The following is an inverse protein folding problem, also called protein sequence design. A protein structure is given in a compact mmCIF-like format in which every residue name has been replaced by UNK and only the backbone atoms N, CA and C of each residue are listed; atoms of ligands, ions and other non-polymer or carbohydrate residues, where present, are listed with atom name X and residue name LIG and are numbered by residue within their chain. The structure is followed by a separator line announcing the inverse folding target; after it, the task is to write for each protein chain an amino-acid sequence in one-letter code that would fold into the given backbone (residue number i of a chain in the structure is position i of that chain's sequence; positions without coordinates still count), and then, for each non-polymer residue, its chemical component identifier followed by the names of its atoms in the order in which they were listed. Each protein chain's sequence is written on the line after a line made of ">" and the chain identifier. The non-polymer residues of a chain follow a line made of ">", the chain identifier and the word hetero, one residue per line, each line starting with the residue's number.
data_IF_474501602997
#
_entry.id   IF_474501602997
#
_cell.length_a   1.000
_cell.length_b   1.000
_cell.length_c   1.000
_cell.angle_alpha   90.00
_cell.angle_beta   90.00
_cell.angle_gamma   90.00
#
_symmetry.space_group_name_H-M   'P 1'
#
loop_
_entity.id
_entity.type
_entity.pdbx_description
1 polymer ?
#
# COMPACT_ATOMS: atom_id res chain seq x y z
N UNK A 1 23.81 31.89 5.42
CA UNK A 1 24.29 30.26 4.81
C UNK A 1 22.84 29.29 5.31
N UNK A 2 21.66 29.32 4.70
CA UNK A 2 20.74 28.51 4.80
C UNK A 2 20.16 27.25 4.06
N UNK A 3 21.45 27.23 2.99
CA UNK A 3 20.61 26.63 1.87
C UNK A 3 20.46 24.90 2.19
N UNK A 4 21.46 24.65 3.45
CA UNK A 4 21.02 22.86 3.44
C UNK A 4 20.25 23.21 4.21
N UNK A 5 19.31 23.69 5.03
CA UNK A 5 17.97 23.86 5.45
C UNK A 5 16.77 23.64 4.81
N UNK A 6 16.87 24.31 3.67
CA UNK A 6 16.10 24.38 2.24
C UNK A 6 16.16 23.29 1.73
N UNK A 7 17.62 22.69 1.69
CA UNK A 7 17.18 21.91 0.51
C UNK A 7 17.56 20.08 1.23
N UNK A 8 17.29 19.62 2.73
CA UNK A 8 16.82 18.84 2.96
C UNK A 8 15.39 18.71 3.18
N UNK A 9 14.32 20.05 3.46
CA UNK A 9 13.30 19.94 3.51
C UNK A 9 12.50 19.54 1.95
N UNK A 10 12.92 20.57 1.11
CA UNK A 10 12.76 19.68 -0.03
C UNK A 10 13.16 18.42 -0.77
N UNK A 11 14.04 17.73 -0.61
CA UNK A 11 14.66 16.16 -0.30
C UNK A 11 13.14 15.24 0.46
N UNK A 12 12.79 16.06 1.22
CA UNK A 12 11.86 15.56 2.18
C UNK A 12 10.29 15.53 1.77
N UNK A 13 10.24 16.99 1.24
CA UNK A 13 8.85 16.97 0.68
C UNK A 13 8.77 16.35 -1.13
N UNK A 14 10.12 16.37 -1.82
CA UNK A 14 10.03 15.47 -2.69
C UNK A 14 9.88 13.59 -2.44
N UNK A 15 10.92 13.28 -1.69
CA UNK A 15 10.69 11.54 -0.90
C UNK A 15 9.65 11.62 -0.39
N UNK A 16 8.34 12.51 0.10
CA UNK A 16 7.14 12.33 0.29
C UNK A 16 6.16 12.17 -0.90
N UNK A 17 6.35 13.66 -1.93
CA UNK A 17 5.52 13.22 -2.87
C UNK A 17 5.82 12.13 -3.96
N UNK A 18 7.61 11.15 -3.64
CA UNK A 18 7.33 10.38 -5.31
C UNK A 18 6.61 8.82 -4.14
N UNK A 19 6.71 8.81 -2.77
CA UNK A 19 6.20 7.88 -1.68
C UNK A 19 4.73 7.98 -1.79
N UNK A 20 4.08 9.67 -2.90
CA UNK A 20 2.50 9.55 -2.62
C UNK A 20 2.23 8.70 -4.07
N UNK A 21 3.49 8.81 -4.49
CA UNK A 21 2.80 8.33 -6.03
C UNK A 21 3.60 7.28 -6.47
N UNK A 22 4.14 6.44 -5.22
CA UNK A 22 4.70 4.59 -5.37
C UNK A 22 3.09 4.04 -5.61
N UNK A 23 2.81 2.81 -6.42
CA UNK A 23 2.00 2.05 -6.33
C UNK A 23 1.91 1.29 -4.91
N UNK A 24 0.53 1.43 -4.16
CA UNK A 24 0.40 1.01 -2.88
C UNK A 24 0.79 -0.64 -2.53
N UNK A 25 0.96 -1.28 -3.70
CA UNK A 25 1.70 -2.56 -3.82
C UNK A 25 2.74 -2.97 -2.82
N UNK A 26 3.17 -2.08 -1.93
CA UNK A 26 4.31 -2.66 -0.25
C UNK A 26 3.36 -1.62 1.05
N UNK A 27 1.97 -1.68 1.12
CA UNK A 27 2.36 -1.36 1.77
C UNK A 27 2.09 -0.75 3.41
N UNK A 28 3.66 -1.64 3.96
CA UNK A 28 4.33 -1.88 4.53
C UNK A 28 5.54 -0.99 4.90
N UNK A 29 6.31 -1.35 3.34
CA UNK A 29 7.99 -1.05 3.23
C UNK A 29 7.79 0.18 2.96
N UNK A 30 7.02 1.17 2.55
CA UNK A 30 7.19 3.00 2.37
C UNK A 30 7.40 3.78 3.26
N UNK A 31 6.43 3.73 4.35
CA UNK A 31 6.31 4.45 5.54
C UNK A 31 7.71 3.75 6.50
N UNK A 32 7.72 2.52 6.47
CA UNK A 32 9.13 2.47 7.27
C UNK A 32 10.65 2.56 6.57
N UNK A 33 10.31 2.76 5.34
CA UNK A 33 11.98 3.12 4.94
C UNK A 33 12.06 4.38 5.11
N UNK A 34 11.15 5.27 4.84
CA UNK A 34 10.97 6.30 5.27
C UNK A 34 11.27 7.19 6.53
N UNK A 35 10.51 6.31 7.35
CA UNK A 35 11.20 6.55 8.97
C UNK A 35 12.59 6.05 9.49
N UNK A 36 13.09 4.89 8.69
CA UNK A 36 14.36 4.68 8.98
C UNK A 36 15.43 5.56 8.37
N UNK A 37 15.24 5.72 7.19
CA UNK A 37 15.91 7.25 6.62
C UNK A 37 15.93 8.45 7.66
N UNK A 38 14.69 9.18 7.87
CA UNK A 38 14.67 10.34 8.44
C UNK A 38 15.30 9.80 10.12
N UNK A 39 15.42 8.46 10.63
CA UNK A 39 16.38 8.56 11.73
C UNK A 39 17.51 8.45 11.52
N UNK A 40 18.02 7.79 10.61
CA UNK A 40 19.35 7.87 9.95
C UNK A 40 20.15 9.31 9.83
N UNK A 41 19.09 9.84 9.12
CA UNK A 41 19.47 11.66 9.30
C UNK A 41 19.76 11.98 9.90
N UNK A 42 18.49 11.93 10.72
CA UNK A 42 18.16 12.57 12.04
C UNK A 42 19.81 12.51 13.17
N UNK A 43 20.48 10.94 13.27
CA UNK A 43 21.57 10.82 13.88
C UNK A 43 22.33 11.01 12.93
N UNK A 44 22.35 11.01 12.03
CA UNK A 44 23.83 11.80 11.30
C UNK A 44 24.09 12.67 11.57
N UNK A 45 23.09 14.14 11.14
CA UNK A 45 22.69 14.88 11.11
C UNK A 45 23.00 15.51 12.49
N UNK A 46 22.66 14.87 14.16
CA UNK A 46 23.48 15.18 15.45
C UNK A 46 24.46 16.21 15.62
N UNK A 47 25.35 16.82 15.00
CA UNK A 47 26.73 16.97 15.20
C UNK A 47 26.71 18.57 14.36
N UNK A 48 25.61 18.41 13.56
CA UNK A 48 26.19 20.19 12.86
C UNK A 48 24.86 20.86 12.64
N UNK A 49 23.79 20.51 13.19
CA UNK A 49 22.31 21.53 12.77
C UNK A 49 22.06 22.17 14.61
N UNK A 50 21.49 23.09 14.07
CA UNK A 50 20.88 23.94 15.18
C UNK A 50 19.44 22.71 15.52
N UNK A 51 19.33 22.82 17.10
CA UNK A 51 18.27 21.89 17.70
C UNK A 51 17.42 22.12 17.19
N UNK A 52 16.76 23.45 16.48
CA UNK A 52 15.56 23.49 16.34
C UNK A 52 15.11 22.78 14.51
N UNK A 53 16.06 22.94 14.22
CA UNK A 53 16.14 21.94 12.73
C UNK A 53 15.88 20.81 12.80
N UNK A 54 16.52 19.80 13.66
CA UNK A 54 16.27 18.45 14.24
C UNK A 54 14.43 17.96 14.54
N UNK A 55 14.28 19.29 15.39
CA UNK A 55 13.14 18.78 15.90
C UNK A 55 11.69 19.31 14.64
N UNK A 56 12.30 20.40 14.09
CA UNK A 56 10.89 21.09 12.81
C UNK A 56 11.30 19.50 12.24
N UNK A 57 12.34 18.86 11.65
CA UNK A 57 12.26 17.66 11.09
C UNK A 57 11.41 16.76 11.77
N UNK A 58 11.54 16.00 12.65
CA UNK A 58 11.13 14.81 13.67
C UNK A 58 9.66 15.29 13.80
N UNK A 59 9.02 16.26 13.72
CA UNK A 59 7.23 17.03 14.01
C UNK A 59 7.35 16.63 12.61
N UNK A 60 7.83 17.00 11.39
CA UNK A 60 7.17 16.93 10.13
C UNK A 60 6.97 15.52 10.07
N UNK A 61 7.81 14.55 10.17
CA UNK A 61 7.68 13.27 10.17
C UNK A 61 6.55 12.57 10.75
N UNK A 62 6.64 13.23 12.19
CA UNK A 62 5.41 12.16 13.31
C UNK A 62 4.00 12.96 12.56
N UNK A 63 4.05 14.08 11.94
CA UNK A 63 2.56 14.47 11.76
C UNK A 63 2.56 13.99 10.20
N UNK A 64 3.08 13.61 9.31
CA UNK A 64 2.81 13.14 8.03
C UNK A 64 2.74 11.19 8.45
N UNK A 65 3.38 11.01 9.45
CA UNK A 65 2.92 9.22 10.04
C UNK A 65 1.82 9.32 10.37
N UNK A 66 1.37 10.13 11.34
CA UNK A 66 0.29 10.44 12.24
C UNK A 66 -1.02 10.57 10.86
N UNK A 67 -0.95 11.25 10.05
CA UNK A 67 -2.26 11.67 8.67
C UNK A 67 -1.90 10.24 7.92
N UNK A 68 -0.97 9.81 7.61
CA UNK A 68 -0.82 8.36 7.01
C UNK A 68 -1.77 7.09 7.50
N UNK A 69 -1.35 7.27 8.87
CA UNK A 69 -2.11 6.36 9.70
C UNK A 69 -3.66 6.39 9.78
N UNK A 70 -4.09 7.57 10.09
CA UNK A 70 -5.26 7.70 9.84
C UNK A 70 -5.94 8.42 8.87
N UNK A 71 -5.28 7.87 7.35
CA UNK A 71 -5.69 8.09 6.01
C UNK A 71 -5.97 6.40 5.65
N UNK A 72 -5.29 5.54 6.22
CA UNK A 72 -5.56 4.15 6.28
C UNK A 72 -6.30 3.47 6.92
N UNK A 73 -6.25 3.95 8.38
CA UNK A 73 -7.04 3.35 9.07
C UNK A 73 -8.36 3.54 8.89
N UNK A 74 -9.01 5.06 8.30
CA UNK A 74 -9.97 5.15 8.09
C UNK A 74 -10.66 4.49 6.52
N UNK A 75 -9.85 3.89 5.54
CA UNK A 75 -9.64 3.00 4.30
C UNK A 75 -10.05 1.85 4.81
N UNK A 76 -9.46 1.37 6.17
CA UNK A 76 -9.40 0.23 6.43
C UNK A 76 -11.02 0.27 7.03
N UNK A 77 -11.88 1.17 7.98
CA UNK A 77 -13.15 1.17 8.22
C UNK A 77 -13.57 1.03 7.34
N UNK A 78 -13.51 1.96 6.26
CA UNK A 78 -14.51 2.06 4.89
C UNK A 78 -14.39 0.38 4.47
N UNK A 79 -12.95 -0.23 4.09
CA UNK A 79 -13.35 -1.42 3.06
C UNK A 79 -14.45 -2.52 4.18
N UNK A 80 -14.35 -2.61 5.17
CA UNK A 80 -15.41 -2.95 5.84
C UNK A 80 -17.19 -3.06 6.11
N UNK A 81 -17.30 -1.21 5.14
CA UNK A 81 -18.59 -1.35 5.17
C UNK A 81 -18.75 -1.26 3.61
N UNK A 82 -18.15 -1.86 2.29
CA UNK A 82 -18.36 -1.99 1.20
C UNK A 82 -19.15 -2.72 0.98
N UNK A 83 -20.49 -2.12 -0.02
CA UNK A 83 -21.06 -2.45 -0.59
C UNK A 83 -21.14 -3.76 -1.36
N UNK A 84 -21.32 -5.39 -1.26
CA UNK A 84 -21.22 -5.98 -2.04
C UNK A 84 -21.82 -6.22 -3.44
N UNK A 85 -21.21 -6.32 -4.21
CA UNK A 85 -21.46 -6.20 -5.92
C UNK A 85 -21.88 -7.85 -6.40
N UNK A 86 -23.12 -8.50 -6.10
CA UNK A 86 -22.78 -10.00 -6.69
C UNK A 86 -23.20 -10.50 -7.91
N UNK A 87 -22.39 -10.74 -8.19
CA UNK A 87 -22.12 -10.90 -9.99
C UNK A 87 -23.15 -12.02 -10.29
N UNK A 88 -23.88 -12.29 -9.59
CA UNK A 88 -25.68 -13.14 -10.22
C UNK A 88 -26.42 -12.71 -10.13
N UNK A 89 -26.28 -11.41 -9.82
CA UNK A 89 -28.04 -10.37 -9.61
C UNK A 89 -27.47 -8.93 -10.26
N UNK A 90 -26.72 -8.63 -9.99
CA UNK A 90 -26.09 -6.95 -10.41
C UNK A 90 -24.53 -6.92 -11.73
N UNK A 91 -24.60 -5.86 -11.76
CA UNK A 91 -23.54 -5.68 -12.84
C UNK A 91 -22.23 -4.78 -12.14
N UNK A 92 -21.10 -5.26 -12.39
CA UNK A 92 -20.36 -4.20 -11.84
C UNK A 92 -20.54 -2.68 -12.45
N UNK A 93 -20.59 -1.28 -11.64
CA UNK A 93 -20.49 -0.48 -11.91
C UNK A 93 -19.65 -0.01 -12.69
N UNK A 94 -19.93 0.59 -14.07
CA UNK A 94 -19.19 1.36 -15.19
C UNK A 94 -17.86 2.20 -14.67
N UNK A 95 -18.67 2.99 -13.73
CA UNK A 95 -17.15 3.72 -13.19
C UNK A 95 -16.96 2.64 -11.66
N UNK A 96 -15.87 1.98 -11.50
CA UNK A 96 -15.74 1.60 -10.21
C UNK A 96 -15.61 2.46 -9.09
N UNK A 97 -15.88 2.14 -8.07
CA UNK A 97 -15.15 2.90 -6.93
C UNK A 97 -13.91 2.66 -6.64
N UNK A 98 -12.88 3.23 -6.07
CA UNK A 98 -11.70 2.79 -5.74
C UNK A 98 -11.51 1.24 -5.32
N UNK A 99 -11.91 1.01 -4.20
CA UNK A 99 -12.44 0.40 -3.33
C UNK A 99 -13.83 -0.81 -3.60
N UNK A 100 -13.75 -2.36 -3.75
CA UNK A 100 -15.24 -2.41 -4.21
C UNK A 100 -14.98 -4.23 -3.38
N UNK A 101 -16.33 -5.05 -2.73
CA UNK A 101 -16.48 -5.90 -2.33
C UNK A 101 -17.32 -6.85 -3.29
N UNK A 102 -16.72 -8.05 -4.17
CA UNK A 102 -17.40 -8.67 -5.36
C UNK A 102 -17.94 -10.18 -4.90
N UNK A 103 -18.89 -10.49 -4.98
CA UNK A 103 -19.12 -12.24 -4.84
C UNK A 103 -19.68 -12.67 -6.32
N UNK A 104 -19.26 -13.35 -5.89
CA UNK A 104 -19.17 -14.50 -7.41
C UNK A 104 -18.41 -15.88 -7.03
N UNK A 105 -17.79 -16.96 -7.91
CA UNK A 105 -17.43 -17.85 -8.65
C UNK A 105 -15.86 -17.88 -8.54
N UNK A 106 -14.83 -18.24 -7.95
CA UNK A 106 -13.50 -18.17 -8.66
C UNK A 106 -12.82 -19.26 -9.08
N UNK A 107 -12.95 -18.93 -10.49
CA UNK A 107 -12.75 -20.34 -11.77
C UNK A 107 -10.82 -21.12 -11.08
N UNK A 108 -11.15 -22.32 -11.08
CA UNK A 108 -9.90 -23.05 -10.99
C UNK A 108 -8.64 -22.86 -12.17
N UNK A 109 -9.35 -23.24 -13.25
CA UNK A 109 -8.98 -23.29 -14.45
C UNK A 109 -8.44 -22.15 -14.96
N UNK A 110 -8.65 -21.12 -14.34
CA UNK A 110 -8.39 -19.89 -15.46
C UNK A 110 -7.67 -18.50 -13.79
N UNK A 111 -6.09 -19.59 -13.66
CA UNK A 111 -5.35 -18.25 -12.58
C UNK A 111 -3.78 -18.50 -12.97
N UNK A 112 -3.52 -17.27 -12.94
CA UNK A 112 -2.26 -16.94 -13.09
C UNK A 112 -1.40 -16.72 -12.10
N UNK A 113 -0.36 -17.61 -12.04
CA UNK A 113 0.62 -16.91 -10.78
C UNK A 113 1.84 -16.25 -11.18
N UNK A 114 1.48 -15.29 -9.80
CA UNK A 114 2.46 -13.78 -9.92
C UNK A 114 3.93 -14.75 -8.89
N UNK A 115 4.98 -14.30 -9.60
CA UNK A 115 6.42 -14.75 -9.08
C UNK A 115 6.96 -13.01 -8.70
N UNK A 116 7.55 -12.85 -7.87
CA UNK A 116 8.42 -11.99 -7.70
C UNK A 116 9.68 -11.80 -8.47
N UNK A 117 9.78 -11.51 -9.70
CA UNK A 117 11.24 -11.76 -10.68
C UNK A 117 12.28 -10.68 -10.79
N UNK A 118 12.69 -10.58 -10.76
CA UNK A 118 13.92 -9.51 -11.34
C UNK A 118 13.57 -9.39 -13.21
N UNK A 119 13.84 -8.14 -13.91
CA UNK A 119 13.90 -8.77 -15.00
C UNK A 119 14.44 -9.27 -15.36
N UNK A 120 14.61 -10.54 -16.40
CA UNK A 120 15.46 -11.14 -17.00
C UNK A 120 15.78 -12.38 -16.45
N UNK A 121 15.62 -12.37 -15.29
CA UNK A 121 15.45 -13.53 -14.54
C UNK A 121 14.20 -14.78 -14.86
N UNK A 122 14.22 -16.04 -14.68
CA UNK A 122 13.06 -16.97 -14.85
C UNK A 122 12.89 -17.10 -13.44
N UNK A 123 11.44 -17.32 -12.83
CA UNK A 123 10.72 -17.73 -11.95
C UNK A 123 11.55 -18.97 -11.18
N UNK A 124 11.79 -18.90 -9.89
CA UNK A 124 11.66 -19.93 -9.02
C UNK A 124 10.61 -20.71 -8.72
N UNK A 125 10.30 -21.94 -9.92
CA UNK A 125 8.81 -22.48 -9.25
C UNK A 125 9.27 -23.20 -7.86
N UNK A 126 9.89 -23.59 -7.36
CA UNK A 126 9.64 -24.34 -6.63
C UNK A 126 9.41 -23.71 -5.27
N UNK A 127 9.41 -22.47 -4.84
CA UNK A 127 8.61 -21.78 -3.98
C UNK A 127 7.09 -21.46 -4.36
N UNK A 128 6.13 -21.74 -3.35
CA UNK A 128 4.46 -20.95 -3.48
C UNK A 128 4.76 -19.50 -4.41
N UNK A 129 3.88 -19.07 -5.53
CA UNK A 129 3.58 -17.85 -5.86
C UNK A 129 3.53 -16.58 -4.82
N UNK A 130 3.44 -15.46 -5.11
CA UNK A 130 3.25 -14.26 -4.22
C UNK A 130 1.86 -13.88 -4.14
N UNK A 131 1.44 -14.11 -5.77
CA UNK A 131 -0.31 -14.09 -5.79
C UNK A 131 -0.78 -14.67 -6.60
N UNK A 132 -2.17 -14.89 -7.05
CA UNK A 132 -2.55 -15.73 -8.02
C UNK A 132 -3.55 -14.60 -8.65
N UNK A 133 -3.88 -14.40 -9.87
CA UNK A 133 -4.60 -13.29 -10.38
C UNK A 133 -5.60 -14.47 -11.03
N UNK A 134 -7.05 -14.31 -10.73
CA UNK A 134 -7.95 -15.08 -11.28
C UNK A 134 -9.36 -14.71 -11.54
N UNK A 135 -9.93 -15.38 -12.64
CA UNK A 135 -11.16 -15.05 -13.07
C UNK A 135 -12.09 -15.10 -12.54
N UNK A 136 -13.38 -14.01 -11.73
CA UNK A 136 -14.05 -14.17 -11.21
C UNK A 136 -15.80 -14.51 -11.68
N UNK A 137 -16.24 -15.13 -11.79
CA UNK A 137 -17.45 -14.88 -12.43
C UNK A 137 -18.99 -15.37 -11.86
N UNK A 138 -20.34 -14.94 -12.18
CA UNK A 138 -21.38 -15.37 -11.64
C UNK A 138 -21.89 -16.36 -10.99
N UNK A 139 -21.50 -17.68 -11.70
CA UNK A 139 -21.57 -18.97 -11.75
C UNK A 139 -20.38 -19.84 -12.02
N UNK A 140 -19.75 -21.33 -11.54
CA UNK A 140 -18.53 -22.12 -12.02
C UNK A 140 -18.92 -21.97 -13.38
N UNK A 141 -20.25 -22.50 -14.17
CA UNK A 141 -20.61 -22.60 -15.53
C UNK A 141 -20.22 -21.46 -16.29
N UNK A 142 -20.82 -20.03 -15.87
CA UNK A 142 -20.98 -18.78 -16.34
C UNK A 142 -19.78 -18.61 -17.52
N UNK A 143 -19.88 -17.73 -18.23
CA UNK A 143 -18.93 -17.15 -19.36
C UNK A 143 -18.12 -16.34 -18.67
N UNK A 144 -17.03 -16.35 -18.74
CA UNK A 144 -16.19 -15.13 -18.09
C UNK A 144 -16.47 -13.90 -18.03
N UNK A 145 -17.80 -13.42 -19.87
CA UNK A 145 -18.20 -11.78 -19.34
C UNK A 145 -19.26 -11.90 -18.18
N UNK A 146 -18.79 -11.03 -17.58
CA UNK A 146 -20.52 -10.88 -17.10
C UNK A 146 -20.38 -9.46 -18.18
N UNK A 147 -21.72 -9.45 -19.06
CA UNK A 147 -22.84 -8.44 -19.28
C UNK A 147 -21.39 -7.22 -19.61
N UNK A 148 -20.21 -7.16 -20.58
CA UNK A 148 -19.26 -6.27 -21.33
C UNK A 148 -18.26 -6.72 -20.09
N UNK A 149 -18.10 -6.86 -18.82
CA UNK A 149 -16.94 -6.30 -17.78
C UNK A 149 -16.55 -7.80 -17.57
N UNK A 150 -15.12 -8.00 -17.70
CA UNK A 150 -14.47 -9.39 -16.96
C UNK A 150 -13.88 -8.99 -15.66
N UNK A 151 -14.16 -9.49 -14.69
CA UNK A 151 -13.84 -9.48 -12.81
C UNK A 151 -12.56 -10.55 -12.59
N UNK A 152 -11.57 -9.68 -12.87
CA UNK A 152 -10.10 -10.56 -12.34
C UNK A 152 -9.63 -10.20 -10.90
N UNK A 153 -9.32 -11.41 -9.89
CA UNK A 153 -9.10 -11.08 -8.54
C UNK A 153 -7.55 -11.32 -8.49
N UNK A 154 -6.94 -10.55 -7.74
CA UNK A 154 -5.57 -10.70 -6.98
C UNK A 154 -5.95 -11.35 -6.08
N UNK A 155 -5.37 -12.54 -5.44
CA UNK A 155 -5.57 -13.20 -4.22
C UNK A 155 -4.28 -13.94 -3.51
N UNK A 156 -4.17 -14.03 -2.75
CA UNK A 156 -3.07 -14.59 -1.76
C UNK A 156 -2.83 -15.90 -1.90
N UNK A 157 -2.09 -16.55 -2.14
CA UNK A 157 -2.58 -18.33 -2.15
C UNK A 157 -3.11 -18.80 -1.27
N UNK A 158 -2.56 -18.45 -0.30
CA UNK A 158 -3.38 -18.97 1.07
C UNK A 158 -5.21 -18.38 1.33
N UNK A 159 -5.40 -17.30 0.35
CA UNK A 159 -6.75 -17.09 0.43
C UNK A 159 -7.51 -17.80 -0.99
N UNK A 160 -6.62 -18.76 -1.34
CA UNK A 160 -7.25 -19.60 -2.84
C UNK A 160 -7.97 -21.02 -1.96
N UNK A 161 -9.25 -20.62 -1.94
CA UNK A 161 -9.73 -21.85 -1.41
C UNK A 161 -10.07 -22.70 -2.40
N UNK A 162 -11.39 -23.46 -2.17
CA UNK A 162 -11.91 -24.62 -2.94
C UNK A 162 -12.37 -24.28 -4.28
N UNK A 163 -11.95 -25.03 -5.57
CA UNK A 163 -12.30 -24.25 -6.54
C UNK A 163 -13.62 -24.07 -6.74
N UNK A 164 -14.17 -23.32 -7.27
CA UNK A 164 -15.62 -23.22 -8.07
C UNK A 164 -16.71 -22.69 -6.89
N UNK A 165 -15.77 -22.48 -5.81
CA UNK A 165 -17.05 -22.08 -4.63
C UNK A 165 -17.02 -20.41 -4.65
N UNK A 166 -18.27 -20.05 -4.31
CA UNK A 166 -19.00 -18.76 -4.16
C UNK A 166 -18.06 -18.14 -3.22
N UNK A 167 -17.49 -16.84 -3.13
CA UNK A 167 -16.89 -16.19 -2.48
C UNK A 167 -16.77 -14.25 -2.42
N UNK A 168 -17.06 -13.88 -1.61
CA UNK A 168 -16.98 -12.62 -1.44
C UNK A 168 -15.15 -11.95 -1.47
N UNK A 169 -14.86 -10.72 -2.56
CA UNK A 169 -13.56 -10.92 -2.61
C UNK A 169 -13.27 -9.15 -2.37
N UNK A 170 -12.78 -8.50 -1.33
CA UNK A 170 -12.29 -7.30 -0.94
C UNK A 170 -11.54 -6.71 -1.09
N UNK A 171 -11.27 -6.21 -2.48
CA UNK A 171 -9.77 -5.27 -3.25
C UNK A 171 -10.22 -4.12 -3.22
N UNK A 172 -8.66 -3.45 -3.87
CA UNK A 172 -8.44 -2.16 -4.55
C UNK A 172 -9.16 -2.31 -6.06
N UNK A 173 -9.82 -1.97 -6.70
CA UNK A 173 -10.12 -1.65 -8.08
C UNK A 173 -9.07 -0.83 -8.65
N UNK A 174 -8.35 -1.67 -10.33
CA UNK A 174 -7.47 -1.05 -11.03
C UNK A 174 -8.05 -1.75 -12.43
N UNK A 175 -7.63 -0.69 -13.04
CA UNK A 175 -7.46 -2.04 -14.75
C UNK A 175 -6.39 -2.47 -14.55
N UNK A 176 -7.04 -3.54 -15.34
CA UNK A 176 -6.52 -5.06 -15.18
C UNK A 176 -5.12 -4.71 -16.06
N UNK A 177 -3.78 -5.38 -15.34
CA UNK A 177 -2.37 -5.41 -16.24
C UNK A 177 -2.42 -6.24 -17.91
N UNK A 178 -2.19 -5.27 -18.80
CA UNK A 178 -2.06 -6.42 -19.97
C UNK A 178 -1.84 -7.62 -20.34
N UNK A 179 -0.57 -7.95 -19.48
CA UNK A 179 -0.55 -8.94 -19.67
C UNK A 179 -1.48 -10.04 -18.93
N UNK A 180 -2.03 -9.68 -17.82
CA UNK A 180 -2.98 -10.84 -17.20
C UNK A 180 -3.89 -10.34 -18.04
N UNK A 181 -4.69 -9.28 -18.74
CA UNK A 181 -6.10 -9.60 -19.82
C UNK A 181 -5.66 -10.60 -20.47
N UNK A 182 -4.65 -10.02 -21.02
CA UNK A 182 -4.38 -11.35 -22.80
C UNK A 182 -4.32 -12.43 -22.48
N UNK A 183 -3.79 -13.21 -21.71
CA UNK A 183 -3.98 -14.29 -21.01
C UNK A 183 -4.78 -14.48 -20.15
N UNK A 184 -5.46 -14.02 -19.59
CA UNK A 184 -6.45 -14.69 -18.40
C UNK A 184 -8.32 -14.72 -19.55
N UNK A 185 -8.39 -13.47 -20.22
CA UNK A 185 -9.27 -12.87 -21.16
C UNK A 185 -9.17 -13.69 -22.85
N UNK A 186 -9.46 -14.90 -22.75
CA UNK A 186 -9.67 -15.35 -24.26
C UNK A 186 -11.65 -15.55 -24.25
N UNK A 187 -12.09 -14.87 -25.03
CA UNK A 187 -13.40 -14.73 -25.08
C UNK A 187 -13.77 -15.17 -26.68
N UNK A 188 -14.64 -16.05 -27.01
CA UNK A 188 -15.33 -16.49 -27.99
C UNK A 188 -15.46 -15.72 -28.93
N UNK A 189 -14.47 -15.46 -30.16
CA UNK A 189 -14.28 -14.01 -30.83
C UNK A 189 -14.37 -12.48 -30.39
N UNK A 190 -14.20 -12.35 -29.41
CA UNK A 190 -13.93 -10.83 -28.71
C UNK A 190 -12.63 -10.42 -28.56
N UNK A 191 -11.55 -9.50 -28.78
CA UNK A 191 -10.80 -9.29 -28.64
C UNK A 191 -11.02 -9.01 -27.19
N UNK A 192 -9.53 -8.56 -26.43
CA UNK A 192 -9.10 -8.42 -24.90
C UNK A 192 -9.10 -6.77 -25.16
N UNK A 193 -8.82 -6.14 -26.24
CA UNK A 193 -8.88 -4.44 -26.64
C UNK A 193 -10.28 -4.00 -26.40
N UNK A 194 -11.73 -4.48 -26.76
CA UNK A 194 -12.81 -4.10 -26.21
C UNK A 194 -13.27 -4.33 -25.39
N UNK A 195 -12.59 -5.33 -24.44
CA UNK A 195 -13.16 -5.59 -23.28
C UNK A 195 -12.61 -4.44 -21.64
N UNK A 196 -13.67 -3.80 -20.99
CA UNK A 196 -14.05 -3.65 -19.70
C UNK A 196 -13.24 -4.69 -18.51
N UNK A 197 -11.66 -4.55 -18.63
CA UNK A 197 -11.25 -5.28 -17.52
C UNK A 197 -10.71 -4.73 -15.99
N UNK A 198 -11.95 -5.30 -15.25
CA UNK A 198 -10.80 -5.00 -13.66
C UNK A 198 -10.50 -5.73 -13.07
N UNK A 199 -9.26 -5.38 -12.44
CA UNK A 199 -8.62 -6.25 -11.36
C UNK A 199 -8.99 -5.69 -9.86
N UNK A 200 -9.78 -6.80 -9.43
CA UNK A 200 -9.75 -6.35 -7.76
C UNK A 200 -8.56 -7.18 -7.19
N UNK A 201 -7.80 -6.62 -6.49
CA UNK A 201 -6.52 -6.53 -5.66
C UNK A 201 -6.66 -6.56 -4.10
N UNK A 202 -6.75 -7.95 -3.53
CA UNK A 202 -6.80 -7.99 -2.34
C UNK A 202 -5.86 -7.98 -1.30
N UNK A 203 -4.44 -7.71 -2.10
CA UNK A 203 -2.94 -7.54 -1.56
C UNK A 203 -3.25 -5.49 -1.53
N UNK A 204 -3.85 -5.12 -1.87
CA UNK A 204 -3.35 -3.83 -1.68
C UNK A 204 -4.75 -2.86 -1.18
N UNK A 205 -5.01 -4.23 -0.48
CA UNK A 205 -6.25 -3.54 1.03
C UNK A 205 -5.56 -2.93 2.18
N UNK A 206 -6.09 -1.70 2.52
CA UNK A 206 -5.61 -1.11 3.30
C UNK A 206 -6.15 -1.98 4.89
N UNK A 207 -5.04 -2.25 5.40
CA UNK A 207 -4.85 -3.29 6.72
C UNK A 207 -4.80 -2.30 8.25
N UNK A 208 -5.61 -2.05 9.16
CA UNK A 208 -5.51 -1.74 9.82
C UNK A 208 -4.11 -1.75 10.71
N UNK A 209 -3.91 -3.39 10.78
CA UNK A 209 -2.13 -3.87 11.51
C UNK A 209 -0.77 -2.22 10.49
N UNK A 210 -1.08 -2.03 9.23
CA UNK A 210 -0.38 -1.03 8.62
C UNK A 210 -0.58 0.09 9.37
N UNK A 211 -1.61 0.79 10.24
CA UNK A 211 -1.51 1.76 10.50
C UNK A 211 -1.25 1.67 11.88
N UNK A 212 -0.70 0.62 12.71
CA UNK A 212 -0.17 0.51 13.98
C UNK A 212 1.13 0.73 13.76
N UNK A 213 1.59 0.57 12.85
CA UNK A 213 3.38 0.11 12.36
C UNK A 213 3.40 2.18 12.07
N UNK A 214 2.44 2.71 11.10
CA UNK A 214 2.65 4.20 11.01
C UNK A 214 2.54 4.80 12.20
N UNK A 215 1.57 4.64 13.56
CA UNK A 215 1.50 5.39 14.20
C UNK A 215 2.31 5.39 15.23
N UNK A 216 3.42 3.77 15.05
CA UNK A 216 4.39 3.67 16.44
C UNK A 216 5.67 4.22 15.32
N UNK A 217 5.69 4.86 14.39
CA UNK A 217 6.85 5.21 13.52
C UNK A 217 6.56 6.76 13.93
N UNK A 218 5.57 7.55 14.10
CA UNK A 218 5.14 8.60 14.26
C UNK A 218 5.60 9.12 15.84
N UNK A 219 4.90 8.55 16.62
CA UNK A 219 5.32 8.00 18.43
C UNK A 219 7.33 8.37 18.16
N UNK A 220 7.97 7.35 17.70
CA UNK A 220 9.05 7.42 17.88
C UNK A 220 9.83 8.53 17.36
N UNK A 221 9.40 8.98 16.02
CA UNK A 221 9.73 10.40 15.48
C UNK A 221 9.61 11.74 16.37
N UNK A 222 8.27 11.71 17.37
CA UNK A 222 7.94 12.79 18.17
C UNK A 222 8.85 12.46 19.31
N UNK A 223 9.23 11.51 19.95
CA UNK A 223 9.97 11.03 20.68
C UNK A 223 11.30 11.28 20.67
N UNK A 224 12.34 10.98 19.64
CA UNK A 224 13.69 11.36 19.36
C UNK A 224 13.64 13.00 19.40
N UNK A 225 12.46 14.25 18.12
CA UNK A 225 12.20 15.22 18.51
C UNK A 225 12.78 15.81 19.93
N UNK A 226 11.65 15.50 21.10
CA UNK A 226 11.59 16.20 22.40
C UNK A 226 13.05 15.82 23.15
N UNK A 227 13.10 14.30 22.87
CA UNK A 227 14.52 14.17 23.75
C UNK A 227 16.02 15.66 23.11
N UNK A 228 16.09 15.52 21.67
CA UNK A 228 17.12 16.43 21.25
C UNK A 228 16.99 17.86 21.30
N UNK A 229 15.16 18.37 21.59
CA UNK A 229 14.97 19.52 22.13
C UNK A 229 15.12 19.79 23.74
N UNK A 230 15.48 18.45 24.74
CA UNK A 230 15.96 18.41 26.12
C UNK A 230 17.44 18.93 25.57
N UNK A 231 18.24 19.56 25.18
CA UNK A 231 19.23 19.92 25.33
C UNK A 231 20.08 19.19 26.84
N UNK A 232 21.38 18.97 26.39
CA UNK A 232 22.33 18.62 27.48
C UNK A 232 22.27 19.95 28.80
N UNK A 233 21.77 19.13 29.90
CA UNK A 233 21.38 20.28 31.30
C UNK A 233 22.42 21.26 31.39
N UNK A 234 21.82 22.03 31.58
CA UNK A 234 22.34 23.44 32.30
C UNK A 234 22.87 23.04 34.08
N UNK A 235 23.41 21.79 34.23
CA UNK A 235 24.04 21.68 34.88
C UNK A 235 25.61 22.25 35.54
N UNK A 236 25.96 23.29 34.65
CA UNK A 236 27.20 23.96 35.29
C UNK A 236 27.26 24.92 34.95
N UNK A 237 26.38 25.71 35.07
CA UNK A 237 26.51 27.14 35.95
C UNK A 237 27.33 26.81 37.48
N UNK A 238 28.20 27.34 37.63
CA UNK A 238 30.05 27.42 38.54
C UNK A 238 29.06 28.12 39.61
N UNK A 239 29.09 27.60 40.91
CA UNK A 239 29.31 27.92 42.46
C UNK A 239 30.71 29.21 41.82
N UNK A 240 30.36 30.48 41.78
CA UNK A 240 31.45 31.03 41.92
C UNK A 240 31.47 31.38 43.67
N UNK A 241 32.81 31.30 44.10
CA UNK A 241 33.08 30.84 45.24
C UNK A 241 33.10 32.91 45.98
N UNK A 242 32.23 33.41 47.02
CA UNK A 242 32.51 34.57 47.63
C UNK A 242 33.81 34.99 48.10
N UNK A 243 34.47 36.60 46.76
CA UNK A 243 35.31 36.85 48.26
C UNK A 243 35.49 37.45 49.28
#
# INVERSE_FOLDING_TARGET
>A
MWWPAAAVTAIAIVGTMVANRAPVAHGVYVPAACGVLAGAVVLAIRRSWPRAAVVAVGVAMAVFAAHRAMVVWAAAQQAERLSVVDLATEDPPSVPPPYMAVRGVVRGGMRLSEYDVPPGEVPDQSAPPEAVVAVMTPTADATQRTRGTVILVRLAPTEIGPDDAVRTVRGKVTEAPAAARDVLVHIDGTPAEDLHVLLVDTLDMPRPEASLGAWVLAALGLGLALVAARGPGEGRRRASPPA
#
